data_IF_423953295201
#
_entry.id   IF_423953295201
#
_cell.length_a   1.000
_cell.length_b   1.000
_cell.length_c   1.000
_cell.angle_alpha   90.00
_cell.angle_beta   90.00
_cell.angle_gamma   90.00
#
_symmetry.space_group_name_H-M   'P 1'
#
loop_
_entity.id
_entity.type
_entity.pdbx_description
1 polymer ?
#
# COMPACT_ATOMS: atom_id res chain seq x y z
N UNK A 1 6.08 -8.73 23.20
CA UNK A 1 4.12 -9.00 22.65
C UNK A 1 5.12 -9.91 21.51
N UNK A 2 4.03 -11.16 21.42
CA UNK A 2 4.14 -11.97 20.38
C UNK A 2 3.18 -11.50 18.94
N UNK A 3 4.75 -11.14 17.87
CA UNK A 3 4.17 -10.94 16.70
C UNK A 3 3.14 -12.15 16.43
N UNK A 4 2.00 -11.50 15.61
CA UNK A 4 0.95 -12.26 15.14
C UNK A 4 1.62 -13.14 14.06
N UNK A 5 0.87 -14.84 14.93
CA UNK A 5 1.09 -15.98 13.30
C UNK A 5 0.97 -15.61 12.22
N UNK A 6 1.78 -15.69 10.91
CA UNK A 6 1.80 -14.88 9.69
C UNK A 6 2.35 -16.24 9.10
N UNK A 7 1.52 -16.99 7.66
CA UNK A 7 1.96 -17.86 6.94
C UNK A 7 2.91 -17.87 5.92
N UNK A 8 3.30 -18.71 4.88
CA UNK A 8 4.43 -18.01 3.82
C UNK A 8 3.89 -17.27 3.11
N UNK A 9 4.84 -16.07 2.69
CA UNK A 9 4.27 -15.37 2.29
C UNK A 9 3.69 -13.87 2.39
N UNK A 10 3.46 -13.99 3.97
CA UNK A 10 2.67 -12.75 4.23
C UNK A 10 3.96 -12.45 4.95
N UNK A 11 3.92 -10.69 5.20
CA UNK A 11 4.69 -9.94 5.89
C UNK A 11 3.69 -9.00 6.56
N UNK A 12 4.44 -8.26 7.66
CA UNK A 12 3.09 -7.28 8.54
C UNK A 12 4.38 -6.77 9.33
N UNK A 13 3.87 -5.37 9.50
CA UNK A 13 4.26 -4.34 11.03
C UNK A 13 3.48 -4.21 11.76
N UNK A 14 2.78 -4.98 11.90
CA UNK A 14 1.65 -5.04 13.10
C UNK A 14 2.16 -5.65 14.32
N UNK A 15 2.19 -5.08 15.65
CA UNK A 15 2.54 -5.67 16.59
C UNK A 15 1.24 -6.56 17.29
N UNK A 16 -0.11 -6.52 16.44
CA UNK A 16 -1.16 -6.89 17.64
C UNK A 16 -1.74 -7.27 15.76
N UNK A 17 -2.69 -8.56 16.41
CA UNK A 17 -3.65 -8.86 15.11
C UNK A 17 -4.82 -7.99 15.13
N UNK A 18 -5.36 -7.17 16.01
CA UNK A 18 -6.04 -5.71 15.73
C UNK A 18 -5.52 -4.66 16.81
N UNK A 19 -5.30 -3.49 15.86
CA UNK A 19 -5.00 -2.38 16.20
C UNK A 19 -3.55 -2.59 16.78
N UNK A 20 -2.64 -1.83 17.58
CA UNK A 20 -1.45 -1.93 17.75
C UNK A 20 -0.42 -1.19 17.67
N UNK A 21 0.66 -1.01 17.45
CA UNK A 21 1.55 -0.03 16.96
C UNK A 21 2.32 -1.07 15.68
N UNK A 22 3.14 0.46 15.27
CA UNK A 22 4.05 -0.29 13.96
C UNK A 22 5.40 -0.84 14.26
N UNK A 23 5.53 -1.89 14.18
CA UNK A 23 6.77 -2.70 14.50
C UNK A 23 7.95 -2.03 14.28
N UNK A 24 9.05 -1.96 14.56
CA UNK A 24 10.33 -1.67 14.16
C UNK A 24 10.87 -2.18 12.42
N UNK A 25 10.77 -3.54 12.67
CA UNK A 25 11.28 -4.56 11.38
C UNK A 25 9.58 -4.53 10.68
N UNK A 26 10.44 -5.18 9.25
CA UNK A 26 9.27 -6.34 9.15
C UNK A 26 8.76 -7.74 9.77
N UNK A 27 8.18 -8.29 9.81
CA UNK A 27 8.08 -9.87 10.19
C UNK A 27 7.69 -10.47 9.39
N UNK A 28 7.85 -11.50 9.31
CA UNK A 28 7.36 -12.58 8.39
C UNK A 28 8.55 -12.63 7.19
N UNK A 29 8.22 -13.50 6.10
CA UNK A 29 9.24 -14.06 5.43
C UNK A 29 8.47 -14.26 3.79
N UNK A 30 9.50 -13.53 2.72
CA UNK A 30 9.23 -13.83 1.41
C UNK A 30 8.93 -15.55 0.35
N UNK A 31 9.67 -16.04 1.77
CA UNK A 31 9.74 -17.51 0.66
C UNK A 31 10.47 -17.08 -0.74
N UNK A 32 10.87 -18.24 -1.50
CA UNK A 32 11.27 -18.26 -2.73
C UNK A 32 10.69 -17.35 -3.66
N UNK A 33 10.92 -16.13 -4.02
CA UNK A 33 10.72 -14.84 -5.42
C UNK A 33 11.91 -15.37 -6.54
N UNK A 34 11.15 -14.80 -7.84
CA UNK A 34 11.79 -14.78 -8.82
C UNK A 34 12.17 -13.37 -9.26
N UNK A 35 12.19 -12.96 -10.16
CA UNK A 35 12.45 -11.37 -11.15
C UNK A 35 11.01 -10.63 -10.75
N UNK A 36 9.96 -11.31 -10.08
CA UNK A 36 8.91 -10.44 -9.99
C UNK A 36 8.05 -10.70 -8.82
N UNK A 37 7.57 -9.51 -8.57
CA UNK A 37 6.75 -9.89 -6.96
C UNK A 37 6.08 -8.49 -6.91
N UNK A 38 4.77 -9.20 -6.39
CA UNK A 38 3.58 -8.19 -5.93
C UNK A 38 3.40 -8.18 -4.69
N UNK A 39 3.28 -6.64 -3.90
CA UNK A 39 3.08 -6.57 -2.49
C UNK A 39 1.50 -5.92 -2.67
N UNK A 40 0.58 -6.79 -2.15
CA UNK A 40 -0.72 -6.32 -1.56
C UNK A 40 -1.01 -5.54 -0.11
N UNK A 41 -1.35 -4.13 -0.59
CA UNK A 41 -2.23 -3.47 0.85
C UNK A 41 -3.35 -3.16 1.44
N UNK A 42 -3.83 -3.70 2.54
CA UNK A 42 -5.14 -3.36 2.74
C UNK A 42 -5.66 -1.86 3.18
N UNK A 43 -6.79 -1.80 3.43
CA UNK A 43 -7.47 -0.16 3.37
C UNK A 43 -7.57 -0.16 4.91
N UNK A 44 -8.22 0.80 5.46
CA UNK A 44 -8.67 1.23 6.73
C UNK A 44 -9.28 0.47 7.49
N UNK A 45 -8.79 0.62 8.74
CA UNK A 45 -10.30 -0.36 9.48
C UNK A 45 -10.49 -1.54 9.27
N UNK A 46 -8.64 -2.03 8.62
CA UNK A 46 -8.97 -3.68 8.46
C UNK A 46 -7.97 -4.22 9.77
N UNK A 47 -8.74 -5.33 10.53
CA UNK A 47 -8.18 -6.35 11.41
C UNK A 47 -6.92 -7.19 10.64
N UNK A 48 -6.46 -7.89 11.10
CA UNK A 48 -5.65 -8.95 10.41
C UNK A 48 -6.35 -10.36 10.00
N UNK A 49 -7.40 -10.56 10.78
CA UNK A 49 -8.53 -11.70 10.34
C UNK A 49 -9.49 -10.92 8.82
N UNK A 50 -9.34 -9.82 9.02
CA UNK A 50 -10.65 -8.94 7.61
C UNK A 50 -9.11 -8.59 6.67
N UNK A 51 -8.07 -8.30 6.46
CA UNK A 51 -7.36 -8.11 5.34
C UNK A 51 -6.69 -9.96 4.78
N UNK A 52 -6.78 -10.44 5.53
CA UNK A 52 -6.41 -11.79 5.56
C UNK A 52 -7.60 -12.69 4.59
N UNK A 53 -8.48 -12.42 4.90
CA UNK A 53 -10.16 -12.71 4.00
C UNK A 53 -9.89 -11.84 2.66
N UNK A 54 -9.92 -10.69 3.02
CA UNK A 54 -9.72 -9.56 1.58
C UNK A 54 -8.77 -10.25 0.70
N UNK A 55 -7.78 -10.53 0.98
CA UNK A 55 -6.58 -11.18 0.48
C UNK A 55 -6.60 -12.39 -0.55
N UNK A 56 -7.33 -13.27 0.62
CA UNK A 56 -7.91 -14.68 0.28
C UNK A 56 -8.95 -14.36 -1.28
N UNK A 57 -9.46 -14.13 -0.38
CA UNK A 57 -10.76 -13.47 -1.83
C UNK A 57 -10.04 -13.24 -3.05
N UNK A 58 -9.15 -12.18 -2.91
CA UNK A 58 -8.48 -11.38 -4.40
C UNK A 58 -7.39 -12.73 -4.93
N UNK A 59 -6.82 -13.70 -4.15
CA UNK A 59 -6.15 -14.76 -4.81
C UNK A 59 -6.91 -15.77 -5.60
N UNK A 60 -7.81 -15.96 -4.70
CA UNK A 60 -9.08 -17.04 -5.68
C UNK A 60 -9.30 -16.77 -7.06
N UNK A 61 -9.46 -15.08 -7.11
CA UNK A 61 -10.11 -14.50 -8.62
C UNK A 61 -8.88 -13.71 -9.22
N UNK A 62 -7.76 -14.12 -8.57
CA UNK A 62 -6.34 -13.98 -9.51
C UNK A 62 -6.02 -15.29 -10.62
N UNK A 63 -5.90 -14.41 -11.90
CA UNK A 63 -5.55 -15.93 -12.77
C UNK A 63 -4.85 -16.85 -12.65
N UNK A 64 -5.26 -18.05 -12.97
CA UNK A 64 -4.51 -19.50 -12.34
C UNK A 64 -4.10 -20.07 -13.74
N UNK A 65 -3.79 -21.39 -13.42
CA UNK A 65 -3.10 -22.52 -14.82
C UNK A 65 -4.21 -22.08 -15.86
N UNK A 66 -3.95 -22.52 -17.12
CA UNK A 66 -4.90 -22.55 -18.26
C UNK A 66 -5.25 -20.91 -18.55
N UNK A 67 -5.03 -19.57 -17.79
CA UNK A 67 -5.30 -18.49 -18.22
C UNK A 67 -4.48 -17.52 -19.02
N UNK A 68 -4.36 -17.09 -20.21
CA UNK A 68 -3.12 -17.08 -20.38
C UNK A 68 -2.52 -15.61 -20.08
N UNK A 69 -3.13 -15.03 -19.21
CA UNK A 69 -2.30 -13.74 -18.08
C UNK A 69 -1.42 -14.81 -17.60
N UNK A 70 -2.04 -15.31 -16.79
CA UNK A 70 -0.75 -16.78 -15.71
C UNK A 70 -0.12 -17.39 -16.84
N UNK A 71 -0.03 -17.31 -17.96
CA UNK A 71 1.12 -17.88 -18.52
C UNK A 71 2.18 -17.11 -18.56
N UNK A 72 1.37 -15.79 -18.66
CA UNK A 72 3.00 -14.93 -19.90
C UNK A 72 3.14 -14.10 -17.88
N UNK A 73 2.59 -14.08 -16.88
CA UNK A 73 2.83 -13.26 -15.79
C UNK A 73 2.49 -13.82 -14.53
N UNK A 74 3.38 -14.64 -13.91
CA UNK A 74 3.48 -15.38 -12.22
C UNK A 74 4.38 -14.96 -11.68
N UNK A 75 4.04 -13.33 -10.94
CA UNK A 75 4.98 -12.63 -10.00
C UNK A 75 4.50 -13.60 -8.83
N UNK A 76 5.73 -13.51 -7.57
CA UNK A 76 5.16 -13.77 -6.74
C UNK A 76 4.70 -12.42 -5.61
N UNK A 77 3.33 -13.05 -4.94
CA UNK A 77 2.12 -12.86 -4.49
C UNK A 77 2.65 -12.49 -3.20
N UNK A 78 2.52 -11.44 -2.14
CA UNK A 78 2.71 -11.05 -0.82
C UNK A 78 1.84 -10.27 -0.34
N UNK A 79 1.31 -10.56 0.95
CA UNK A 79 0.17 -10.11 1.77
C UNK A 79 0.58 -8.72 2.44
N UNK A 80 0.30 -7.89 2.60
CA UNK A 80 1.39 -7.01 3.99
C UNK A 80 0.30 -6.52 4.56
N UNK A 81 0.41 -6.54 5.73
CA UNK A 81 -0.56 -6.32 6.66
C UNK A 81 0.31 -5.21 7.29
N UNK A 82 -0.80 -4.06 8.08
CA UNK A 82 -0.05 -2.69 8.67
C UNK A 82 -1.11 -2.70 9.97
N UNK A 83 -1.10 -2.04 10.78
CA UNK A 83 -1.70 -1.37 12.25
C UNK A 83 -2.48 -0.73 11.81
N UNK A 84 -3.70 -0.52 10.35
CA UNK A 84 -4.43 0.26 9.84
C UNK A 84 -6.20 -0.13 10.49
N UNK A 85 -6.30 -0.36 11.81
CA UNK A 85 -7.49 -0.74 12.86
C UNK A 85 -7.48 -0.67 13.97
N UNK A 86 -6.99 0.96 14.10
CA UNK A 86 -7.42 1.45 15.90
C UNK A 86 -8.46 1.96 16.18
N UNK A 87 -9.19 0.59 17.06
CA UNK A 87 -10.58 0.48 17.28
C UNK A 87 -10.79 1.32 18.30
N UNK A 88 -11.71 2.33 17.48
CA UNK A 88 -12.76 3.24 18.49
C UNK A 88 -14.40 2.99 18.46
N UNK A 89 -14.39 1.74 17.84
CA UNK A 89 -15.82 1.41 17.62
C UNK A 89 -16.29 2.57 16.50
N UNK A 90 -18.07 2.68 16.74
CA UNK A 90 -18.65 3.49 15.55
C UNK A 90 -18.45 5.06 15.74
N UNK A 91 -17.20 5.65 16.33
CA UNK A 91 -16.59 6.81 16.18
C UNK A 91 -15.16 6.57 15.44
N UNK A 92 -14.99 5.71 14.62
CA UNK A 92 -13.54 5.45 13.60
C UNK A 92 -13.41 7.00 13.25
N UNK A 93 -13.78 7.80 12.98
CA UNK A 93 -13.28 9.03 12.37
C UNK A 93 -12.23 10.02 12.93
N UNK A 94 -12.98 9.69 14.22
CA UNK A 94 -11.54 10.13 15.27
C UNK A 94 -10.35 9.57 15.32
N UNK A 95 -10.34 8.48 14.36
CA UNK A 95 -8.87 7.42 14.94
C UNK A 95 -8.55 8.00 13.71
N UNK A 96 -9.22 7.85 12.38
CA UNK A 96 -8.53 8.67 10.99
C UNK A 96 -6.90 9.76 11.05
N UNK A 97 -6.79 10.19 11.83
CA UNK A 97 -5.55 10.54 11.76
C UNK A 97 -4.33 10.41 12.43
N UNK A 98 -4.48 9.36 13.44
CA UNK A 98 -3.82 8.53 13.84
C UNK A 98 -3.16 7.19 13.24
N UNK A 99 -4.74 6.66 11.86
CA UNK A 99 -4.25 5.57 11.08
C UNK A 99 -3.14 6.65 9.77
N UNK A 100 -3.27 7.71 9.57
CA UNK A 100 -2.44 8.39 8.58
C UNK A 100 -1.24 7.69 9.29
N UNK A 101 -0.89 8.64 10.43
CA UNK A 101 0.74 8.31 11.30
C UNK A 101 0.91 6.74 11.00
N UNK A 102 -0.08 5.75 11.03
CA UNK A 102 0.18 4.45 11.01
C UNK A 102 1.29 4.12 9.67
N UNK A 103 0.08 5.08 8.36
CA UNK A 103 0.37 4.08 7.33
C UNK A 103 1.96 5.50 7.04
N UNK A 104 2.12 6.13 7.38
CA UNK A 104 3.28 6.95 6.95
C UNK A 104 4.64 6.24 8.19
N UNK A 105 4.52 5.07 9.30
CA UNK A 105 5.13 4.84 9.90
C UNK A 105 5.64 3.61 9.52
N UNK A 106 4.73 2.88 8.95
CA UNK A 106 5.00 1.88 8.23
C UNK A 106 4.82 1.47 7.10
N UNK A 107 4.87 2.74 5.78
CA UNK A 107 5.65 2.92 4.39
C UNK A 107 7.42 3.38 5.00
N UNK A 108 8.22 3.25 5.89
CA UNK A 108 9.26 3.43 6.06
C UNK A 108 9.98 2.51 6.76
N UNK A 109 9.35 1.67 7.16
CA UNK A 109 9.99 0.02 7.57
C UNK A 109 9.82 -0.96 6.43
N UNK A 110 8.72 -0.56 6.14
CA UNK A 110 8.28 -0.88 4.37
C UNK A 110 9.63 -0.93 3.03
N UNK A 111 10.16 0.37 3.51
CA UNK A 111 11.13 0.89 2.54
C UNK A 111 12.32 0.25 2.78
N UNK A 112 12.75 0.56 4.20
CA UNK A 112 14.05 -0.23 4.65
C UNK A 112 13.74 -1.73 3.67
N UNK A 113 12.95 -2.25 4.28
CA UNK A 113 12.82 -4.18 3.91
C UNK A 113 12.98 -3.86 2.75
N UNK A 114 12.44 -3.27 1.84
CA UNK A 114 12.52 -3.54 0.04
C UNK A 114 13.58 -2.64 -0.18
N UNK A 115 14.52 -1.79 0.46
CA UNK A 115 16.06 -1.51 0.19
C UNK A 115 16.77 -2.81 0.41
N UNK A 116 16.72 -3.71 1.10
CA UNK A 116 17.75 -4.82 1.74
C UNK A 116 17.23 -6.09 1.38
N UNK A 117 16.54 -6.29 0.08
CA UNK A 117 15.90 -6.99 -0.51
C UNK A 117 16.97 -7.94 -1.57
N UNK A 118 17.42 -9.02 -1.32
CA UNK A 118 18.65 -10.15 -1.59
C UNK A 118 17.52 -10.12 -3.13
N UNK A 119 18.45 -9.90 -4.47
CA UNK A 119 18.39 -9.71 -5.77
C UNK A 119 18.60 -10.98 -6.37
N UNK A 120 17.75 -11.69 -6.44
CA UNK A 120 18.26 -13.21 -7.38
C UNK A 120 18.99 -13.23 -8.66
N UNK A 121 20.27 -13.89 -8.30
CA UNK A 121 21.14 -14.00 -9.85
C UNK A 121 21.51 -12.59 -10.32
N UNK A 122 21.72 -11.37 -10.23
CA UNK A 122 22.05 -10.55 -10.87
C UNK A 122 21.19 -9.67 -11.91
N UNK A 123 20.11 -10.28 -11.71
CA UNK A 123 18.83 -9.92 -12.72
C UNK A 123 18.24 -8.70 -12.12
N UNK A 124 17.26 -7.58 -12.62
CA UNK A 124 16.12 -6.91 -12.09
C UNK A 124 15.49 -7.59 -11.47
N UNK A 125 15.19 -6.68 -10.25
CA UNK A 125 13.75 -7.24 -9.45
C UNK A 125 12.74 -6.20 -10.18
N UNK A 126 11.56 -6.33 -10.72
CA UNK A 126 10.75 -5.72 -10.75
C UNK A 126 9.36 -5.68 -9.91
N UNK A 127 9.31 -4.83 -9.13
CA UNK A 127 8.11 -4.75 -7.53
C UNK A 127 7.12 -3.76 -8.44
N UNK A 128 5.78 -4.56 -7.66
CA UNK A 128 4.05 -4.03 -8.34
C UNK A 128 3.79 -3.98 -6.84
N UNK A 129 2.80 -2.92 -7.05
CA UNK A 129 1.77 -2.75 -5.68
C UNK A 129 0.46 -2.81 -6.08
N UNK A 130 -0.29 -3.12 -5.44
CA UNK A 130 -1.34 -3.26 -5.50
C UNK A 130 -2.27 -2.96 -3.88
N UNK A 131 -2.83 -1.79 -4.07
CA UNK A 131 -3.49 -1.21 -2.61
C UNK A 131 -4.91 -0.67 -2.74
N UNK A 132 -5.64 -0.55 -1.56
CA UNK A 132 -6.70 -0.40 -1.62
C UNK A 132 -7.05 0.55 -0.40
N UNK A 133 -8.42 1.00 -0.37
CA UNK A 133 -8.38 2.94 0.63
C UNK A 133 -7.33 2.96 1.12
N UNK A 134 -7.19 3.76 2.23
CA UNK A 134 -5.56 4.17 2.77
C UNK A 134 -4.64 3.37 2.63
N UNK A 135 -4.20 2.07 2.59
CA UNK A 135 -3.15 1.31 2.07
C UNK A 135 -2.57 2.24 0.78
N UNK A 136 -3.24 3.32 0.08
CA UNK A 136 -2.56 3.76 -1.08
C UNK A 136 -1.92 4.86 -0.34
N UNK A 137 -2.54 5.17 0.52
CA UNK A 137 -1.82 5.87 1.49
C UNK A 137 0.01 5.68 1.76
N UNK A 138 -0.28 4.27 2.32
CA UNK A 138 1.22 3.74 2.51
C UNK A 138 1.62 3.16 1.48
N UNK A 139 1.64 3.01 0.04
CA UNK A 139 2.08 2.90 -0.75
C UNK A 139 2.78 4.05 -1.22
N UNK A 140 1.94 5.33 -1.15
CA UNK A 140 3.31 6.83 -1.92
C UNK A 140 3.58 7.01 -0.71
N UNK A 141 3.41 6.91 0.40
CA UNK A 141 4.92 7.42 1.16
C UNK A 141 5.40 6.22 1.07
N UNK A 142 5.57 5.02 1.09
CA UNK A 142 6.48 4.11 0.90
C UNK A 142 7.55 4.35 -0.41
N UNK A 143 6.86 4.34 -1.77
CA UNK A 143 7.71 5.10 -3.15
C UNK A 143 8.12 6.59 -2.87
N UNK A 144 8.10 6.87 -1.81
CA UNK A 144 8.78 8.26 -1.35
C UNK A 144 10.04 8.18 -0.57
N UNK A 145 9.71 7.47 0.16
CA UNK A 145 11.11 6.61 1.04
C UNK A 145 11.70 6.26 0.12
N UNK A 146 11.34 5.24 -0.89
CA UNK A 146 12.26 4.67 -2.16
C UNK A 146 13.19 5.22 -2.73
N UNK A 147 12.67 6.46 -2.98
CA UNK A 147 13.02 7.72 -3.94
C UNK A 147 13.94 8.40 -2.90
N UNK A 148 14.05 8.71 -1.72
CA UNK A 148 14.90 8.70 -0.78
C UNK A 148 16.34 7.98 -1.02
N UNK A 149 15.59 6.69 -0.64
CA UNK A 149 16.74 5.78 -0.57
C UNK A 149 17.38 5.82 -1.86
N UNK A 150 16.90 6.14 -3.18
CA UNK A 150 17.51 5.78 -4.64
C UNK A 150 18.82 6.84 -4.40
N UNK A 151 18.24 8.13 -4.10
CA UNK A 151 18.97 9.34 -3.96
C UNK A 151 20.19 9.31 -3.22
N UNK A 152 19.83 8.42 -2.02
CA UNK A 152 20.92 8.39 -1.36
C UNK A 152 21.89 7.53 -1.63
N UNK A 153 22.05 6.47 -2.45
CA UNK A 153 22.20 5.28 -3.04
C UNK A 153 22.46 4.42 -2.62
N UNK A 154 21.65 3.73 -1.63
CA UNK A 154 21.01 3.21 -0.56
C UNK A 154 19.86 1.96 -1.07
N UNK A 155 19.48 2.20 -1.92
CA UNK A 155 18.81 1.14 -3.15
C UNK A 155 19.33 0.43 -4.28
N UNK A 156 19.32 -0.35 -4.53
CA UNK A 156 19.63 -0.99 -5.95
C UNK A 156 18.96 -0.63 -6.84
N UNK A 157 20.22 -0.23 -7.77
CA UNK A 157 19.86 0.08 -8.83
C UNK A 157 19.01 -0.97 -10.20
N UNK A 158 19.39 -1.98 -9.73
CA UNK A 158 18.29 -3.03 -9.94
C UNK A 158 16.53 -3.63 -9.72
N UNK A 159 16.81 -3.17 -8.75
CA UNK A 159 15.03 -2.70 -7.73
C UNK A 159 14.49 -2.00 -8.86
N UNK A 160 13.43 -2.23 -9.48
CA UNK A 160 12.51 -1.08 -10.48
C UNK A 160 11.13 -1.30 -10.48
N UNK A 161 9.98 -0.52 -9.93
CA UNK A 161 9.08 -0.13 -9.72
C UNK A 161 7.91 -0.46 -10.82
N UNK A 162 7.52 -1.27 -11.32
CA UNK A 162 6.52 -1.64 -12.74
C UNK A 162 5.56 -1.27 -12.93
N UNK A 163 4.75 -1.53 -12.01
CA UNK A 163 3.47 -1.31 -11.50
C UNK A 163 2.89 -0.80 -10.48
N UNK A 164 1.46 0.22 -9.94
CA UNK A 164 1.33 0.61 -9.44
C UNK A 164 -0.57 0.34 -9.25
N UNK A 165 -1.06 -0.46 -8.82
CA UNK A 165 -2.94 -0.59 -9.00
C UNK A 165 -3.11 0.02 -7.51
N UNK A 166 -4.40 1.08 -8.01
CA UNK A 166 -4.32 2.12 -6.88
C UNK A 166 -6.23 2.07 -7.08
N UNK A 167 -6.81 0.77 -5.84
CA UNK A 167 -8.54 0.86 -5.76
C UNK A 167 -8.75 1.79 -4.96
N UNK A 168 -10.07 2.68 -5.13
CA UNK A 168 -10.93 3.19 -4.43
C UNK A 168 -9.49 4.00 -3.07
N UNK A 169 -8.69 5.02 -3.66
CA UNK A 169 -7.57 5.40 -2.83
C UNK A 169 -8.36 6.76 -1.65
N UNK A 170 -8.15 6.35 -0.66
CA UNK A 170 -8.23 7.33 0.39
C UNK A 170 -6.64 8.34 0.22
N UNK A 171 -6.84 8.77 -0.60
CA UNK A 171 -5.33 10.18 -0.62
C UNK A 171 -6.20 11.01 -1.20
N UNK A 172 -6.20 12.61 -0.90
CA UNK A 172 -6.48 13.69 -1.65
C UNK A 172 -5.96 14.43 -2.85
N UNK A 173 -7.04 13.99 -4.11
CA UNK A 173 -6.10 14.35 -5.29
C UNK A 173 -5.15 15.45 -5.42
N UNK A 174 -5.25 16.47 -4.77
CA UNK A 174 -4.27 17.92 -4.49
C UNK A 174 -2.72 16.92 -4.41
N UNK A 175 -2.70 15.72 -3.77
CA UNK A 175 -1.54 15.20 -2.81
C UNK A 175 -0.67 14.70 -3.99
N UNK A 176 -1.76 14.28 -5.12
CA UNK A 176 -1.01 13.82 -6.48
C UNK A 176 -0.83 14.54 -7.44
N UNK A 177 -1.19 16.15 -7.63
CA UNK A 177 -1.18 17.00 -8.31
C UNK A 177 0.16 17.69 -8.43
N UNK A 178 1.23 18.67 -9.32
CA UNK A 178 2.26 18.43 -10.16
C UNK A 178 2.73 19.32 -8.53
N UNK A 179 2.06 20.47 -7.74
CA UNK A 179 2.51 20.83 -6.62
C UNK A 179 2.34 19.87 -5.34
N UNK A 180 1.83 19.30 -5.27
CA UNK A 180 1.06 18.32 -4.49
C UNK A 180 2.32 17.10 -3.75
N UNK A 181 2.60 17.03 -2.24
CA UNK A 181 3.58 16.07 -1.70
C UNK A 181 4.04 14.94 -2.14
N UNK A 182 2.90 14.23 -3.04
CA UNK A 182 3.46 12.84 -3.40
C UNK A 182 3.14 12.69 -4.31
N UNK A 183 3.41 13.35 -5.43
CA UNK A 183 3.44 13.72 -7.21
C UNK A 183 4.14 12.69 -7.32
N UNK A 184 5.71 13.05 -6.77
CA UNK A 184 7.02 12.27 -7.45
C UNK A 184 6.35 10.87 -7.19
N UNK A 185 6.23 10.21 -5.78
CA UNK A 185 5.99 9.17 -6.06
C UNK A 185 4.97 8.33 -6.69
N UNK A 186 3.41 9.25 -6.80
CA UNK A 186 2.80 9.06 -7.61
C UNK A 186 3.24 8.99 -9.47
N UNK A 187 4.34 9.41 -9.88
CA UNK A 187 4.58 9.38 -10.75
C UNK A 187 5.93 8.36 -11.54
N UNK A 188 6.16 7.35 -10.22
CA UNK A 188 7.32 6.25 -9.78
C UNK A 188 6.89 5.10 -10.57
N UNK A 189 5.88 5.02 -10.67
CA UNK A 189 5.93 3.46 -11.38
C UNK A 189 6.01 3.43 -12.55
N UNK A 190 6.59 2.69 -13.72
CA UNK A 190 5.88 2.76 -14.71
C UNK A 190 5.17 2.66 -15.67
N UNK A 191 3.94 1.86 -14.79
CA UNK A 191 2.51 1.91 -15.10
C UNK A 191 2.08 2.33 -13.79
N UNK A 192 0.74 2.75 -14.13
CA UNK A 192 -0.08 3.08 -13.16
C UNK A 192 -1.71 2.93 -13.71
N UNK A 193 -2.41 2.55 -12.55
CA UNK A 193 -3.98 1.91 -12.74
C UNK A 193 -4.69 2.37 -11.74
N UNK A 194 -5.82 3.56 -11.59
CA UNK A 194 -6.83 3.91 -10.97
C UNK A 194 -8.07 3.42 -10.75
N UNK A 195 -8.97 2.68 -9.87
CA UNK A 195 -9.81 2.37 -10.29
C UNK A 195 -10.61 3.19 -9.06
N UNK A 196 -11.70 4.01 -9.25
CA UNK A 196 -12.56 4.58 -8.99
C UNK A 196 -13.86 4.78 -9.07
N UNK A 197 -14.57 4.93 -8.13
CA UNK A 197 -16.08 5.17 -8.38
C UNK A 197 -16.35 6.38 -7.35
N UNK A 198 -17.42 7.18 -8.48
CA UNK A 198 -17.68 8.15 -8.45
C UNK A 198 -19.30 7.89 -7.64
N UNK A 199 -19.88 6.99 -7.31
CA UNK A 199 -21.07 5.90 -6.40
C UNK A 199 -20.43 5.90 -4.78
N UNK A 200 -18.87 5.58 -4.79
CA UNK A 200 -18.26 5.51 -3.44
C UNK A 200 -18.82 6.42 -2.59
N UNK A 201 -19.77 6.33 -1.23
CA UNK A 201 -20.27 7.08 -0.65
C UNK A 201 -19.15 7.15 0.83
N UNK A 202 -18.13 6.26 0.67
CA UNK A 202 -17.45 6.44 2.32
C UNK A 202 -16.27 7.61 1.57
N UNK A 203 -15.75 7.64 0.46
CA UNK A 203 -14.91 8.67 0.06
C UNK A 203 -15.34 9.78 -0.39
N UNK A 204 -16.82 9.73 -0.56
CA UNK A 204 -17.77 10.96 -0.27
C UNK A 204 -17.75 11.88 0.95
N UNK A 205 -18.43 11.13 1.93
CA UNK A 205 -18.88 12.31 3.16
C UNK A 205 -17.88 11.86 4.14
N UNK A 206 -17.40 10.64 4.65
CA UNK A 206 -16.05 9.88 5.40
C UNK A 206 -14.65 10.64 5.18
N UNK A 207 -14.23 10.55 4.13
CA UNK A 207 -12.88 10.67 3.85
C UNK A 207 -13.00 12.70 3.97
N UNK A 208 -13.22 13.54 3.39
CA UNK A 208 -13.09 14.69 3.69
C UNK A 208 -13.04 15.24 5.02
N UNK A 209 -14.19 14.40 5.99
CA UNK A 209 -14.36 14.99 7.02
C UNK A 209 -12.82 13.98 8.28
N UNK A 210 -12.05 13.16 7.76
CA UNK A 210 -10.78 12.28 8.48
C UNK A 210 -10.25 13.15 7.75
N UNK A 211 -9.59 13.56 6.96
CA UNK A 211 -8.45 14.19 6.33
C UNK A 211 -8.57 15.71 6.84
N UNK A 212 -9.42 16.28 6.93
CA UNK A 212 -9.96 17.80 7.57
C UNK A 212 -9.33 17.07 9.48
N UNK A 213 -9.81 16.92 9.59
CA UNK A 213 -9.26 16.58 11.52
C UNK A 213 -7.91 15.88 11.48
N UNK A 214 -7.27 15.54 10.37
CA UNK A 214 -5.87 14.97 10.23
C UNK A 214 -4.64 16.79 9.86
N UNK A 215 -5.71 17.80 9.61
CA UNK A 215 -4.96 18.71 9.14
C UNK A 215 -4.41 18.85 7.68
N UNK A 216 -4.92 17.80 6.65
CA UNK A 216 -4.11 17.19 5.12
C UNK A 216 -4.88 18.16 4.54
N UNK A 217 -6.08 19.14 4.53
CA UNK A 217 -6.71 20.10 3.88
C UNK A 217 -7.76 19.91 4.29
N UNK A 218 -8.69 21.07 3.63
CA UNK A 218 -10.19 21.41 4.51
C UNK A 218 -10.90 20.79 3.15
N UNK A 219 -11.62 19.69 3.66
CA UNK A 219 -12.75 19.16 3.27
C UNK A 219 -12.22 18.37 1.81
N UNK A 220 -10.99 17.25 1.54
CA UNK A 220 -10.37 17.47 0.25
C UNK A 220 -10.68 15.94 -0.80
N UNK A 221 -10.84 16.11 -2.04
CA UNK A 221 -11.27 15.42 -3.08
C UNK A 221 -10.48 13.87 -2.78
N UNK A 222 -11.60 12.80 -2.95
CA UNK A 222 -10.49 11.45 -3.17
C UNK A 222 -10.06 11.05 -4.38
N UNK A 223 -8.86 10.75 -4.84
CA UNK A 223 -8.39 9.78 -5.63
C UNK A 223 -9.55 8.78 -6.34
N UNK A 224 -9.66 7.71 -5.56
CA UNK A 224 -10.83 7.13 -5.19
C UNK A 224 -11.88 7.10 -6.04
N UNK A 225 -12.57 8.42 -5.58
CA UNK A 225 -13.98 8.95 -6.86
C UNK A 225 -14.08 9.82 -7.49
N UNK A 226 -12.98 10.32 -7.82
CA UNK A 226 -12.59 11.23 -9.15
C UNK A 226 -11.49 11.15 -10.12
N UNK A 227 -10.78 9.75 -9.81
CA UNK A 227 -9.35 9.30 -10.51
C UNK A 227 -8.16 10.33 -9.66
N UNK A 228 -6.99 9.66 -10.75
CA UNK A 228 -5.97 10.70 -11.02
C UNK A 228 -6.28 11.59 -11.28
N UNK A 229 -5.73 12.86 -10.90
CA UNK A 229 -5.39 14.09 -11.97
C UNK A 229 -4.48 14.39 -13.44
N UNK A 230 -5.90 14.52 -14.78
CA UNK A 230 -5.01 14.39 -15.24
C UNK A 230 -3.92 15.05 -15.99
N UNK A 231 -2.65 15.08 -15.72
CA UNK A 231 -1.93 15.87 -16.84
C UNK A 231 -1.78 16.29 -17.93
N UNK A 232 -2.18 18.03 -18.22
CA UNK A 232 -2.37 18.40 -19.36
C UNK A 232 -1.14 18.13 -20.04
#
# INVERSE_FOLDING_TARGET
MASPNLFPGELSVRSSPSGGDVLAQVAGSLGAYGSQIVFLFHGYNDSLAVARASYASFLQNFPGPGNPLHDQWQPAIHSCFWPGDKAWGPFSFASYPLEIGAAKNSAAVFADFLANLPIPGGATLDIFFIAHSLGNRLVLELLTALENLKSAGRLSSQIQFKGFCSMAAAVPVSFAEPSGPLFRAATLSATRRTLYSEADTVLHFAFPLGESAAGEGFFPTAIGRFGQPQSD
#
